data_IF_023485169678
#
_entry.id   IF_023485169678
#
_cell.length_a   1.000
_cell.length_b   1.000
_cell.length_c   1.000
_cell.angle_alpha   90.00
_cell.angle_beta   90.00
_cell.angle_gamma   90.00
#
_symmetry.space_group_name_H-M   'P 1'
#
loop_
_entity.id
_entity.type
_entity.pdbx_description
1 polymer ?
#
# COMPACT_ATOMS: atom_id res chain seq x y z
N UNK A 1 -0.82 -39.17 -1.74
CA UNK A 1 -1.67 -37.60 -1.73
C UNK A 1 -0.11 -36.43 -1.85
N UNK A 2 -0.22 -35.87 -3.07
CA UNK A 2 1.04 -34.89 -2.80
C UNK A 2 0.60 -33.76 -2.50
N UNK A 3 0.63 -32.92 -1.78
CA UNK A 3 0.42 -31.54 -0.98
C UNK A 3 1.46 -30.75 -1.76
N UNK A 4 0.28 -29.77 -2.63
CA UNK A 4 1.25 -29.20 -3.59
C UNK A 4 1.38 -27.47 -2.62
N UNK A 5 3.07 -27.96 -2.59
CA UNK A 5 3.30 -26.41 -1.51
C UNK A 5 3.36 -25.11 -2.26
N UNK A 6 2.16 -25.04 -1.99
CA UNK A 6 1.78 -23.26 -1.89
C UNK A 6 2.90 -22.26 -1.53
N UNK A 7 3.85 -21.76 -2.72
CA UNK A 7 4.57 -21.02 -2.03
C UNK A 7 3.69 -19.66 -2.39
N UNK A 8 3.63 -18.77 -1.00
CA UNK A 8 2.97 -17.06 -1.56
C UNK A 8 3.93 -16.69 -2.00
N UNK A 9 4.24 -16.14 -3.26
CA UNK A 9 5.00 -14.94 -4.11
C UNK A 9 4.72 -13.50 -3.85
N UNK A 10 5.11 -12.19 -4.28
CA UNK A 10 4.98 -10.99 -4.26
C UNK A 10 4.61 -10.41 -3.14
N UNK A 11 5.85 -10.79 -2.46
CA UNK A 11 6.50 -9.40 -0.99
C UNK A 11 7.11 -8.55 -1.98
N UNK A 12 7.72 -8.55 -2.87
CA UNK A 12 8.86 -7.92 -3.73
C UNK A 12 8.16 -6.59 -4.07
N UNK A 13 8.05 -5.28 -3.76
CA UNK A 13 7.99 -4.31 -4.41
C UNK A 13 9.04 -3.40 -4.56
N UNK A 14 8.81 -2.64 -5.95
CA UNK A 14 9.79 -1.37 -6.39
C UNK A 14 9.18 0.04 -6.09
N UNK A 15 9.88 0.60 -5.67
CA UNK A 15 9.26 1.91 -5.84
C UNK A 15 9.63 2.75 -7.19
N UNK A 16 8.57 2.79 -7.81
CA UNK A 16 8.68 3.68 -9.42
C UNK A 16 8.66 5.20 -9.27
N UNK A 17 9.41 5.79 -9.52
CA UNK A 17 9.47 7.77 -9.02
C UNK A 17 8.60 8.35 -9.98
N UNK A 18 7.49 9.04 -9.50
CA UNK A 18 6.44 9.95 -10.58
C UNK A 18 7.37 11.77 -10.02
N UNK A 19 6.39 12.76 -10.79
CA UNK A 19 6.76 13.93 -10.46
C UNK A 19 6.05 14.17 -8.82
N UNK A 20 6.68 15.30 -8.65
CA UNK A 20 6.01 16.18 -7.13
C UNK A 20 6.33 15.00 -5.96
N UNK A 21 7.73 14.02 -6.48
CA UNK A 21 8.29 13.19 -4.65
C UNK A 21 6.89 12.35 -4.81
N UNK A 22 5.60 11.73 -5.67
CA UNK A 22 5.33 10.63 -5.84
C UNK A 22 5.29 9.64 -6.18
N UNK A 23 5.22 8.21 -5.93
CA UNK A 23 5.74 7.08 -5.96
C UNK A 23 4.41 6.03 -6.56
N UNK A 24 4.71 5.09 -7.52
CA UNK A 24 3.97 4.16 -7.52
C UNK A 24 4.44 3.03 -7.21
N UNK A 25 4.12 1.84 -6.66
CA UNK A 25 4.51 0.70 -5.78
C UNK A 25 4.19 -0.20 -6.63
N UNK A 26 4.62 -1.13 -7.33
CA UNK A 26 5.08 -1.81 -8.69
C UNK A 26 5.40 -3.28 -7.52
N UNK A 27 4.31 -4.13 -7.93
CA UNK A 27 4.96 -5.43 -7.17
C UNK A 27 5.43 -6.26 -8.48
N UNK A 28 7.00 -6.95 -7.91
CA UNK A 28 8.04 -7.32 -9.45
C UNK A 28 7.29 -8.91 -9.70
N UNK A 29 6.24 -10.08 -9.03
CA UNK A 29 6.04 -10.80 -9.11
C UNK A 29 4.74 -10.62 -10.38
N UNK A 30 3.62 -9.89 -9.84
CA UNK A 30 2.26 -9.82 -10.76
C UNK A 30 2.58 -8.79 -11.85
N UNK A 31 3.59 -7.44 -11.89
CA UNK A 31 3.93 -6.83 -12.29
C UNK A 31 2.56 -5.39 -12.27
N UNK A 32 1.79 -5.98 -11.00
CA UNK A 32 0.80 -5.11 -10.98
C UNK A 32 0.95 -3.46 -10.24
N UNK A 33 0.31 -2.66 -9.87
CA UNK A 33 0.42 -1.28 -8.67
C UNK A 33 0.08 -1.59 -7.75
N UNK A 34 0.52 -1.06 -6.34
CA UNK A 34 -0.73 -0.78 -5.53
C UNK A 34 -1.47 0.33 -5.35
N UNK A 35 -2.76 0.02 -5.21
CA UNK A 35 -3.54 1.10 -5.56
C UNK A 35 -5.10 1.32 -5.07
N UNK A 36 -4.95 2.43 -3.83
CA UNK A 36 -6.73 2.43 -3.26
C UNK A 36 -7.50 2.92 -4.30
N UNK A 37 -7.84 2.96 -5.42
CA UNK A 37 -8.66 3.81 -6.75
C UNK A 37 -9.10 4.50 -6.03
N UNK A 38 -8.52 5.75 -5.53
CA UNK A 38 -9.09 6.79 -5.08
C UNK A 38 -10.09 6.52 -3.67
N UNK A 39 -10.08 5.69 -3.51
CA UNK A 39 -11.04 5.44 -1.82
C UNK A 39 -10.75 6.52 -0.61
N UNK A 40 -11.65 7.42 -0.08
CA UNK A 40 -11.25 8.29 0.31
C UNK A 40 -11.77 7.62 2.01
N UNK A 41 -12.54 6.80 2.03
CA UNK A 41 -12.91 5.96 3.76
C UNK A 41 -11.87 5.19 4.41
N UNK A 42 -11.74 5.56 5.78
CA UNK A 42 -11.11 4.67 6.22
C UNK A 42 -12.06 3.05 6.06
N UNK A 43 -10.76 1.95 5.98
CA UNK A 43 -11.19 0.72 5.94
C UNK A 43 -11.28 0.34 4.63
N UNK A 44 -11.16 1.35 3.81
CA UNK A 44 -11.18 0.48 2.38
C UNK A 44 -10.26 0.12 1.73
N UNK A 45 -10.29 -1.10 1.32
CA UNK A 45 -9.13 -2.41 0.92
C UNK A 45 -8.23 -1.59 -0.73
N UNK A 46 -6.89 -2.07 -0.24
CA UNK A 46 -6.15 -0.97 -1.19
C UNK A 46 -5.54 -2.51 -1.92
N UNK A 47 -5.67 -2.56 -3.16
CA UNK A 47 -5.00 -3.85 -4.05
C UNK A 47 -4.71 -3.47 -5.52
N UNK A 48 -3.96 -4.29 -5.95
CA UNK A 48 -3.13 -4.20 -6.92
C UNK A 48 -4.22 -3.76 -8.23
N UNK A 49 -3.13 -2.98 -9.11
CA UNK A 49 -4.28 -2.81 -10.49
C UNK A 49 -2.86 -2.73 -12.02
N UNK A 50 -3.43 -3.17 -12.57
CA UNK A 50 -2.35 -3.36 -14.08
C UNK A 50 -2.68 -1.57 -14.71
N UNK A 51 -3.61 -0.60 -14.02
CA UNK A 51 -4.44 0.62 -15.01
C UNK A 51 -4.17 1.72 -14.20
N UNK A 52 -2.85 2.36 -13.36
CA UNK A 52 -2.73 2.81 -12.23
C UNK A 52 -2.86 4.22 -12.73
N UNK A 53 -4.31 4.32 -12.38
CA UNK A 53 -4.51 5.68 -12.24
C UNK A 53 -4.20 6.71 -10.98
N UNK A 54 -5.26 8.17 -10.56
CA UNK A 54 -4.54 8.86 -9.32
C UNK A 54 -4.36 8.11 -8.12
N UNK A 55 -5.34 7.60 -7.86
CA UNK A 55 -5.17 6.07 -6.46
C UNK A 55 -4.18 5.24 -6.45
N UNK A 56 -3.51 5.25 -7.36
CA UNK A 56 -2.15 4.61 -7.19
C UNK A 56 -1.00 5.93 -6.74
N UNK A 57 -0.99 6.50 -6.80
CA UNK A 57 0.51 7.38 -6.28
C UNK A 57 0.18 7.57 -4.77
N UNK A 58 1.57 7.34 -4.34
CA UNK A 58 2.05 7.44 -2.77
C UNK A 58 3.36 8.12 -2.40
N UNK A 59 3.13 9.03 -1.49
CA UNK A 59 3.61 9.73 -0.58
C UNK A 59 4.21 9.08 0.03
N UNK A 60 6.00 8.65 0.35
CA UNK A 60 6.82 8.26 1.42
C UNK A 60 7.00 9.23 2.22
N UNK A 61 6.38 9.33 3.45
CA UNK A 61 6.85 10.35 4.87
C UNK A 61 7.93 9.49 5.73
N UNK A 62 9.26 10.18 5.64
CA UNK A 62 10.02 9.58 6.77
C UNK A 62 9.35 10.05 7.98
N UNK A 63 9.81 9.56 8.94
CA UNK A 63 10.20 9.68 10.21
C UNK A 63 10.95 9.77 10.99
N UNK A 64 10.89 10.07 12.11
CA UNK A 64 12.16 9.51 13.06
C UNK A 64 12.42 8.17 13.37
N UNK A 65 13.80 7.90 13.80
CA UNK A 65 13.79 6.53 13.79
C UNK A 65 13.25 5.46 12.67
N UNK A 66 13.76 5.89 11.71
CA UNK A 66 13.41 5.43 10.25
C UNK A 66 12.79 4.70 9.77
N UNK A 67 11.69 5.09 10.18
CA UNK A 67 10.06 4.42 10.04
C UNK A 67 9.69 5.53 9.24
N UNK A 68 8.83 4.92 8.18
CA UNK A 68 7.83 5.53 6.75
C UNK A 68 6.29 5.64 7.13
N UNK A 69 5.65 6.64 6.84
CA UNK A 69 4.37 6.18 5.94
C UNK A 69 4.01 6.36 4.95
N UNK A 70 3.19 5.49 4.11
CA UNK A 70 3.20 5.13 2.84
C UNK A 70 1.78 5.97 2.68
N UNK A 71 1.34 7.26 1.97
CA UNK A 71 0.13 8.10 2.36
C UNK A 71 -0.23 8.02 0.93
N UNK A 72 -1.75 8.05 0.73
CA UNK A 72 -2.13 8.14 -1.03
C UNK A 72 -2.42 9.21 -1.31
N UNK A 73 -1.93 9.75 -2.48
CA UNK A 73 -2.17 11.13 -2.95
C UNK A 73 -3.72 11.39 -2.71
N UNK A 74 -4.64 11.14 -3.56
CA UNK A 74 -5.72 11.71 -3.33
C UNK A 74 -6.18 11.16 -2.01
N UNK A 75 -6.49 10.45 -0.84
CA UNK A 75 -7.35 10.37 -0.24
C UNK A 75 -6.83 11.20 1.09
N UNK A 76 -5.21 11.40 0.94
CA UNK A 76 -4.18 11.46 2.12
C UNK A 76 -4.49 10.70 3.47
N UNK A 77 -4.97 9.27 3.38
CA UNK A 77 -5.01 7.99 4.24
C UNK A 77 -3.22 6.86 3.71
N UNK A 78 -3.27 6.59 4.92
CA UNK A 78 -2.20 5.89 4.63
C UNK A 78 -2.55 3.68 4.66
N UNK A 79 -1.52 3.62 4.24
CA UNK A 79 -1.22 1.83 3.77
C UNK A 79 -1.64 1.60 5.50
N UNK A 80 -2.70 0.59 6.14
CA UNK A 80 -2.48 0.13 7.13
C UNK A 80 -2.86 -1.25 6.49
N UNK A 81 -3.54 -2.38 7.76
CA UNK A 81 -3.78 -3.56 7.81
C UNK A 81 -5.16 -3.57 9.11
N UNK A 82 -6.47 -4.47 8.63
CA UNK A 82 -7.03 -4.59 9.60
C UNK A 82 -6.60 -5.92 9.88
N UNK A 83 -6.80 -6.38 11.22
CA UNK A 83 -6.65 -8.30 11.92
C UNK A 83 -8.27 -8.57 11.78
N UNK A 84 -8.29 -9.28 10.71
CA UNK A 84 -10.17 -10.10 10.86
C UNK A 84 -9.25 -11.76 10.93
N UNK A 85 -10.26 -12.26 11.70
CA UNK A 85 -9.82 -13.57 12.17
C UNK A 85 -9.11 -14.21 11.42
N UNK A 86 -9.34 -13.98 10.22
CA UNK A 86 -8.83 -15.27 8.97
C UNK A 86 -8.11 -14.39 7.77
N UNK A 87 -8.09 -13.03 7.60
CA UNK A 87 -7.74 -12.57 6.83
C UNK A 87 -7.45 -10.84 7.60
N UNK A 88 -5.30 -10.57 6.84
CA UNK A 88 -5.17 -9.66 7.10
C UNK A 88 -5.02 -8.22 6.10
N UNK A 89 -6.43 -7.85 5.52
CA UNK A 89 -6.27 -6.93 4.35
C UNK A 89 -5.41 -5.75 4.05
N UNK A 90 -4.70 -5.04 3.61
CA UNK A 90 -4.13 -4.02 2.80
C UNK A 90 -5.67 -2.91 3.14
N UNK A 91 -5.67 -1.87 3.59
CA UNK A 91 -6.63 -1.37 3.98
C UNK A 91 -5.84 0.51 3.97
N UNK A 92 -6.95 1.21 3.66
CA UNK A 92 -6.41 2.91 3.61
C UNK A 92 -6.92 2.93 5.32
N UNK A 93 -5.55 3.54 6.14
CA UNK A 93 -6.10 3.73 7.51
C UNK A 93 -5.49 5.07 7.88
N UNK A 94 -5.74 5.67 8.99
CA UNK A 94 -5.32 7.08 9.58
C UNK A 94 -3.84 6.64 10.15
N UNK A 95 -2.95 7.23 10.79
CA UNK A 95 -1.63 7.40 10.61
C UNK A 95 -2.08 6.97 12.41
N UNK A 96 -1.32 6.28 13.43
CA UNK A 96 -1.30 6.38 14.61
C UNK A 96 -0.51 7.48 15.04
N UNK A 97 -1.52 7.89 15.80
CA UNK A 97 -1.89 9.33 16.73
C UNK A 97 -0.64 10.15 17.52
N UNK A 98 0.45 9.02 17.78
CA UNK A 98 1.32 9.50 18.93
C UNK A 98 2.64 10.39 18.29
N UNK A 99 3.29 9.96 17.28
CA UNK A 99 4.56 10.42 16.98
C UNK A 99 4.71 10.90 15.43
N UNK A 100 3.60 11.90 15.08
CA UNK A 100 3.48 12.94 14.06
C UNK A 100 4.63 14.37 14.56
N UNK A 101 5.75 14.53 15.46
CA UNK A 101 6.39 15.61 15.61
C UNK A 101 7.96 15.16 15.21
#
# INVERSE_FOLDING_TARGET
MIVKKSVFTGGHWKFIPKANGLYQLLNRDSNMYLASYGATKRGSKIKQTDTPGGGALWKVIRLQGGRILIQNNASLLFIGIIKDQDKVPLIQAGALSERIT
#
